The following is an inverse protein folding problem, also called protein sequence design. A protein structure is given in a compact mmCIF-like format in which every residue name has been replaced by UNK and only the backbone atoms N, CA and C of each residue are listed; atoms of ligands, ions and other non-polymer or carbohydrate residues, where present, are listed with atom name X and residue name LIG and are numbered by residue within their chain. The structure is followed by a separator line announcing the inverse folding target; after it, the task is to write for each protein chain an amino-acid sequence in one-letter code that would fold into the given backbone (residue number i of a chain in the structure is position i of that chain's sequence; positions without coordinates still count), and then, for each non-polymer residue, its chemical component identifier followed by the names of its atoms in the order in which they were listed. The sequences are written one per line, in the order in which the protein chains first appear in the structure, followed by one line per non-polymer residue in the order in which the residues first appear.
data_IF_960840681683
#
_entry.id   IF_960840681683
#
_cell.length_a   1.000
_cell.length_b   1.000
_cell.length_c   1.000
_cell.angle_alpha   90.00
_cell.angle_beta   90.00
_cell.angle_gamma   90.00
#
_symmetry.space_group_name_H-M   'P 1'
#
loop_
_entity.id
_entity.type
_entity.pdbx_description
1 polymer ?
#
# COMPACT_ATOMS: atom_id res chain seq x y z
N UNK A 1 -12.72 -4.17 -1.16
CA UNK A 1 -13.27 -4.60 -1.88
C UNK A 1 -14.08 -3.45 -2.77
N UNK A 2 -13.95 -2.70 -3.61
CA UNK A 2 -14.60 -1.73 -4.56
C UNK A 2 -15.74 -2.39 -5.06
N UNK A 3 -16.96 -1.36 -4.72
CA UNK A 3 -18.33 -1.77 -5.30
C UNK A 3 -17.82 -1.32 -6.75
N UNK A 4 -19.14 -1.96 -7.92
CA UNK A 4 -19.11 -1.56 -8.98
C UNK A 4 -18.94 0.31 -9.35
N UNK A 5 -20.05 0.96 -8.39
CA UNK A 5 -20.44 1.90 -8.54
C UNK A 5 -18.61 2.84 -8.49
N UNK A 6 -17.92 2.30 -7.10
CA UNK A 6 -16.57 3.37 -7.01
C UNK A 6 -15.49 2.66 -8.50
N UNK A 7 -15.28 1.58 -9.12
CA UNK A 7 -14.96 1.44 -10.29
C UNK A 7 -15.11 1.88 -11.24
N UNK A 8 -16.22 2.70 -11.69
CA UNK A 8 -16.53 3.35 -12.71
C UNK A 8 -16.51 4.55 -12.42
N UNK A 9 -16.33 5.09 -10.91
CA UNK A 9 -15.86 6.42 -10.57
C UNK A 9 -14.60 6.57 -10.99
N UNK A 10 -13.50 5.41 -10.34
CA UNK A 10 -12.07 5.40 -10.73
C UNK A 10 -12.29 5.42 -11.92
N UNK A 11 -12.23 4.47 -12.98
CA UNK A 11 -12.66 4.49 -14.09
C UNK A 11 -12.73 5.93 -14.83
N UNK A 12 -13.70 6.57 -14.00
CA UNK A 12 -14.08 8.03 -14.78
C UNK A 12 -12.72 9.02 -14.42
N UNK A 13 -12.39 9.04 -13.20
CA UNK A 13 -11.26 10.16 -12.86
C UNK A 13 -9.82 9.72 -13.70
N UNK A 14 -9.48 8.64 -13.31
CA UNK A 14 -8.23 8.52 -14.18
C UNK A 14 -7.98 8.56 -15.72
N UNK A 15 -9.27 9.36 -16.37
CA UNK A 15 -9.30 9.94 -17.67
C UNK A 15 -8.48 11.03 -17.23
N UNK A 16 -8.06 11.71 -16.38
CA UNK A 16 -7.64 13.16 -16.26
C UNK A 16 -6.48 13.10 -15.82
N UNK A 17 -4.91 13.28 -16.50
CA UNK A 17 -3.70 13.04 -16.08
C UNK A 17 -3.72 13.83 -14.21
N UNK A 18 -4.37 14.62 -13.34
CA UNK A 18 -4.29 15.14 -12.45
C UNK A 18 -4.62 13.82 -11.05
N UNK A 19 -5.48 12.42 -11.78
CA UNK A 19 -5.55 11.67 -10.21
C UNK A 19 -4.67 10.60 -10.67
N UNK A 20 -4.47 10.23 -9.30
CA UNK A 20 -3.86 8.44 -9.27
C UNK A 20 -4.58 7.89 -8.41
N UNK A 21 -4.13 6.75 -8.42
CA UNK A 21 -4.26 5.26 -7.04
C UNK A 21 -3.41 5.77 -6.17
N UNK A 22 -4.02 5.27 -4.73
CA UNK A 22 -3.73 4.95 -3.39
C UNK A 22 -3.63 4.01 -3.56
N UNK A 23 -2.95 2.60 -3.09
CA UNK A 23 -3.34 1.80 -2.86
C UNK A 23 -2.85 1.21 -1.37
N UNK A 24 -4.08 0.96 -0.90
CA UNK A 24 -4.17 0.46 0.79
C UNK A 24 -3.86 -1.25 1.02
N UNK A 25 -2.41 -2.00 1.16
CA UNK A 25 -2.19 -2.84 1.00
C UNK A 25 -2.82 -3.82 2.30
N UNK A 26 -3.15 -3.15 3.49
CA UNK A 26 -3.76 -3.95 4.67
C UNK A 26 -5.30 -4.13 4.75
N UNK A 27 -5.70 -3.04 4.30
CA UNK A 27 -7.15 -2.95 4.06
C UNK A 27 -7.52 -3.96 3.03
N UNK A 28 -6.79 -4.19 1.91
CA UNK A 28 -6.82 -5.23 0.58
C UNK A 28 -6.70 -6.59 1.84
N UNK A 29 -6.28 -6.85 2.31
CA UNK A 29 -6.02 -8.50 3.29
C UNK A 29 -6.88 -7.93 3.78
N UNK A 30 -7.65 -7.59 4.86
CA UNK A 30 -8.96 -7.04 5.34
C UNK A 30 -10.27 -7.53 4.03
N UNK A 31 -10.05 -7.63 3.38
CA UNK A 31 -11.06 -7.69 2.11
C UNK A 31 -10.90 -8.50 1.16
N UNK A 32 -10.10 -9.46 1.81
CA UNK A 32 -9.99 -10.95 1.40
C UNK A 32 -9.13 -10.65 -0.15
N UNK A 33 -8.21 -9.32 -0.37
CA UNK A 33 -7.53 -9.48 -1.89
C UNK A 33 -8.71 -8.53 -3.05
N UNK A 34 -9.90 -8.11 -2.29
CA UNK A 34 -11.00 -8.05 -3.33
C UNK A 34 -10.65 -6.93 -4.12
N UNK A 35 -9.31 -5.52 -3.62
CA UNK A 35 -9.04 -4.55 -4.37
C UNK A 35 -7.95 -5.34 -5.47
N UNK A 36 -7.11 -5.44 -5.09
CA UNK A 36 -5.96 -5.80 -6.18
C UNK A 36 -5.84 -5.96 -7.56
N UNK A 37 -6.92 -6.72 -7.61
CA UNK A 37 -7.17 -7.02 -9.01
C UNK A 37 -7.45 -5.79 -9.91
N UNK A 38 -8.14 -4.77 -9.23
CA UNK A 38 -8.34 -3.50 -10.34
C UNK A 38 -7.32 -2.74 -9.65
N UNK A 39 -6.35 -2.34 -8.76
CA UNK A 39 -5.18 -1.83 -8.99
C UNK A 39 -3.84 -2.36 -9.91
N UNK A 40 -4.10 -3.74 -9.62
CA UNK A 40 -3.07 -4.57 -11.22
C UNK A 40 -3.64 -4.01 -12.16
N UNK A 41 -4.63 -4.03 -12.84
CA UNK A 41 -5.20 -3.77 -13.96
C UNK A 41 -5.02 -2.53 -14.21
N UNK A 42 -5.04 -1.42 -13.22
CA UNK A 42 -4.39 0.17 -13.56
C UNK A 42 -3.29 0.59 -13.16
N UNK A 43 -2.27 -0.40 -12.66
CA UNK A 43 -1.09 -0.23 -11.89
C UNK A 43 -0.26 1.37 -12.56
N UNK A 44 -0.31 1.58 -13.80
CA UNK A 44 0.08 2.57 -14.28
C UNK A 44 -0.45 4.16 -13.52
N UNK A 45 -1.14 4.14 -13.09
CA UNK A 45 -1.95 5.23 -12.35
C UNK A 45 -1.64 5.40 -10.96
N UNK A 46 -0.84 4.55 -10.24
CA UNK A 46 -0.30 4.08 -8.95
C UNK A 46 0.40 5.20 -8.60
N UNK A 47 0.36 5.85 -7.58
CA UNK A 47 0.95 6.76 -7.11
C UNK A 47 1.30 7.19 -5.63
N UNK A 48 0.59 5.88 -4.90
CA UNK A 48 0.82 6.32 -3.47
C UNK A 48 0.17 4.69 -2.97
N UNK A 49 1.02 4.11 -1.54
CA UNK A 49 0.56 3.21 -1.51
C UNK A 49 0.71 3.42 0.22
N UNK A 50 -0.44 3.19 0.94
CA UNK A 50 -0.33 3.23 2.33
C UNK A 50 -0.11 1.47 2.86
N UNK A 51 0.73 1.71 3.68
CA UNK A 51 2.03 0.22 3.72
C UNK A 51 1.24 -0.33 5.64
N UNK A 52 0.58 -0.75 5.75
CA UNK A 52 0.27 -1.73 7.23
C UNK A 52 0.45 -2.93 7.14
N UNK A 53 1.16 -3.85 8.31
CA UNK A 53 0.57 -5.02 7.95
C UNK A 53 -0.97 -5.48 8.37
N UNK A 54 -1.29 -6.77 8.45
CA UNK A 54 -2.47 -7.30 8.74
C UNK A 54 -2.82 -8.64 9.27
N UNK A 55 -3.85 -9.32 10.09
CA UNK A 55 -3.64 -10.74 10.59
C UNK A 55 -4.98 -10.68 10.88
N UNK A 56 -5.73 -11.28 10.21
CA UNK A 56 -7.31 -12.03 10.20
C UNK A 56 -7.70 -10.65 10.42
N UNK A 57 -8.80 -10.79 11.85
CA UNK A 57 -9.74 -8.52 11.53
C UNK A 57 -8.41 -7.73 12.33
N UNK A 58 -6.86 -8.33 12.25
CA UNK A 58 -6.49 -6.69 12.82
C UNK A 58 -5.92 -6.22 11.80
N UNK A 59 -6.05 -4.77 11.80
CA UNK A 59 -5.42 -4.48 10.26
C UNK A 59 -4.30 -3.29 11.39
N UNK A 60 -3.65 -2.21 10.29
CA UNK A 60 -2.37 -1.36 11.11
C UNK A 60 -1.69 -2.02 12.06
N UNK A 61 -1.34 -2.85 11.40
CA UNK A 61 0.28 -3.98 12.44
C UNK A 61 0.84 -3.18 11.89
N UNK A 62 2.31 -3.48 12.39
CA UNK A 62 3.71 -3.18 12.05
C UNK A 62 3.98 -3.98 10.96
N UNK A 63 4.61 -3.62 10.53
CA UNK A 63 5.43 -4.06 9.71
C UNK A 63 6.45 -5.21 9.97
N UNK A 64 5.87 -7.01 9.44
CA UNK A 64 6.80 -8.39 9.68
C UNK A 64 6.14 -8.27 10.87
N UNK A 65 4.62 -8.28 11.21
CA UNK A 65 4.16 -8.35 12.53
C UNK A 65 2.47 -9.25 12.06
N UNK A 66 2.49 -9.30 10.59
CA UNK A 66 1.36 -9.70 9.98
C UNK A 66 1.40 -11.16 8.87
N UNK A 67 0.86 -10.94 8.57
CA UNK A 67 0.04 -12.13 7.11
C UNK A 67 0.71 -11.75 5.76
N UNK A 68 1.06 -10.78 5.39
CA UNK A 68 0.77 -9.75 4.57
C UNK A 68 2.22 -9.82 4.07
N UNK A 69 2.39 -10.73 2.51
CA UNK A 69 3.74 -10.83 1.60
C UNK A 69 4.44 -8.93 1.20
N UNK A 70 4.72 -8.70 2.21
CA UNK A 70 5.55 -6.88 2.24
C UNK A 70 5.87 -6.88 0.91
N UNK A 71 7.30 -8.01 0.44
CA UNK A 71 8.29 -7.54 -0.10
C UNK A 71 7.56 -7.86 -1.35
N UNK A 72 6.56 -8.15 -1.61
CA UNK A 72 5.48 -8.30 -3.04
C UNK A 72 5.41 -6.86 -3.60
N UNK A 73 4.60 -6.39 -2.52
CA UNK A 73 3.90 -4.50 -2.63
C UNK A 73 5.34 -3.56 -2.64
N UNK A 74 6.72 -3.94 -1.85
CA UNK A 74 7.76 -3.32 -1.86
C UNK A 74 8.70 -3.40 -3.30
N UNK A 75 8.41 -4.34 -4.16
CA UNK A 75 8.68 -4.49 -5.68
C UNK A 75 7.90 -3.95 -6.24
N UNK A 76 6.30 -3.98 -6.28
CA UNK A 76 5.52 -3.47 -6.99
C UNK A 76 5.63 -1.75 -7.21
N UNK A 77 5.77 -1.29 -5.63
CA UNK A 77 5.80 0.16 -4.97
C UNK A 77 7.19 0.73 -6.09
N UNK A 78 8.27 -0.09 -6.21
CA UNK A 78 9.51 0.16 -6.68
C UNK A 78 9.10 0.34 -8.53
N UNK A 79 8.50 -0.75 -8.67
CA UNK A 79 8.25 -0.81 -10.44
C UNK A 79 7.53 0.38 -10.72
N UNK A 80 6.54 1.06 -10.03
CA UNK A 80 5.81 1.98 -10.24
C UNK A 80 5.94 3.09 -9.97
N UNK A 81 7.12 3.27 -9.44
CA UNK A 81 7.59 4.53 -8.50
C UNK A 81 6.82 5.38 -7.66
N UNK A 82 6.38 4.25 -6.93
CA UNK A 82 5.00 5.07 -5.78
C UNK A 82 5.84 5.30 -4.62
N UNK A 83 5.27 5.98 -3.87
CA UNK A 83 5.55 6.87 -2.66
C UNK A 83 4.98 5.97 -1.47
N UNK A 84 5.69 5.43 -0.71
CA UNK A 84 4.85 4.75 0.39
C UNK A 84 4.76 5.66 1.80
N UNK A 85 3.43 5.87 2.53
CA UNK A 85 3.37 5.72 3.28
C UNK A 85 3.02 4.79 4.49
N UNK A 86 3.82 4.85 5.62
CA UNK A 86 4.00 3.73 6.99
C UNK A 86 2.93 3.82 7.71
N UNK A 87 1.34 3.49 7.37
CA UNK A 87 0.10 3.50 8.13
C UNK A 87 0.38 3.02 9.68
N UNK A 88 0.57 3.83 10.60
CA UNK A 88 0.11 2.77 11.98
C UNK A 88 -0.14 3.68 13.06
N UNK A 89 -1.25 2.77 13.92
CA UNK A 89 -2.04 3.66 15.20
C UNK A 89 -1.13 4.08 16.42
N UNK A 90 -0.02 3.83 16.43
CA UNK A 90 0.83 4.18 17.95
C UNK A 90 2.08 4.41 17.11
N UNK A 91 2.93 5.17 18.16
CA UNK A 91 4.01 5.92 17.96
C UNK A 91 5.36 4.15 18.02
N UNK A 92 4.70 3.22 18.77
CA UNK A 92 5.29 2.42 18.96
C UNK A 92 5.80 1.52 17.58
N UNK A 93 4.55 1.12 17.13
CA UNK A 93 4.09 0.33 15.73
C UNK A 93 4.93 0.88 14.68
N UNK A 94 5.18 2.61 14.51
CA UNK A 94 5.79 3.35 13.58
C UNK A 94 7.10 3.06 14.28
N UNK A 95 7.90 3.28 15.16
CA UNK A 95 9.04 2.72 15.47
C UNK A 95 9.51 1.27 14.61
N UNK A 96 8.97 0.04 14.90
CA UNK A 96 8.73 -1.21 14.26
C UNK A 96 8.94 -0.96 12.83
N UNK A 97 7.75 -0.69 12.25
CA UNK A 97 8.04 -0.63 10.97
C UNK A 97 8.94 -0.01 9.95
N UNK A 98 9.36 1.46 11.17
CA UNK A 98 10.43 1.67 10.24
C UNK A 98 12.01 1.26 10.66
N UNK A 99 11.79 0.48 11.17
CA UNK A 99 13.36 -0.72 11.94
C UNK A 99 13.21 -1.66 11.19
N UNK A 100 11.85 -1.87 10.75
CA UNK A 100 11.96 -3.21 9.70
C UNK A 100 12.13 -3.19 8.39
N UNK A 101 11.49 -1.48 7.79
CA UNK A 101 12.55 -0.77 6.83
C UNK A 101 13.67 -0.76 6.70
N UNK A 102 14.02 -0.40 7.53
CA UNK A 102 16.06 -0.30 7.36
C UNK A 102 16.67 -1.45 7.25
N UNK A 103 16.19 -2.49 7.90
CA UNK A 103 16.46 -4.28 8.03
C UNK A 103 16.85 -4.29 6.62
N UNK A 104 15.40 -4.27 5.78
CA UNK A 104 15.36 -4.37 4.72
C UNK A 104 16.38 -3.66 3.23
N UNK A 105 17.11 -2.95 3.75
CA UNK A 105 17.94 -1.45 3.02
C UNK A 105 16.80 -0.82 2.63
N UNK A 106 15.99 0.06 2.69
CA UNK A 106 14.99 1.48 2.78
C UNK A 106 15.21 2.20 3.75
N UNK A 107 15.25 3.57 3.56
CA UNK A 107 15.22 4.16 4.42
C UNK A 107 16.74 4.79 4.75
N UNK A 108 18.04 4.67 3.75
CA UNK A 108 18.49 5.50 3.85
C UNK A 108 18.48 6.90 2.91
N UNK A 109 18.27 7.76 3.69
CA UNK A 109 18.43 8.83 3.36
C UNK A 109 19.67 9.62 2.39
N UNK A 110 19.65 9.26 1.40
CA UNK A 110 20.67 9.96 0.41
C UNK A 110 19.66 10.92 -0.50
N UNK A 111 20.08 12.14 0.86
CA UNK A 111 19.03 13.45 0.08
C UNK A 111 19.80 13.78 -1.57
N UNK A 112 18.68 13.39 -2.34
CA UNK A 112 19.15 14.51 -3.93
C UNK A 112 18.94 16.07 -3.27
#
# INVERSE_FOLDING_TARGET
GFPTFQKEALNFLLKSPVFGLTFDIGHNYGCGFLDEPYIMEHKIYLRHMHMHDALDQKDHLALGTGALDLDKYLVLAKEQNCRIVLETKTVKGLKQSVHWMRNKGYGSCDRM
#
